data_IF_112112605889
#
_entry.id   IF_112112605889
#
_cell.length_a   1.000
_cell.length_b   1.000
_cell.length_c   1.000
_cell.angle_alpha   90.00
_cell.angle_beta   90.00
_cell.angle_gamma   90.00
#
_symmetry.space_group_name_H-M   'P 1'
#
loop_
_entity.id
_entity.type
_entity.pdbx_description
1 polymer ?
#
# COMPACT_ATOMS: atom_id res chain seq x y z
N UNK A 1 -10.89 -7.59 -26.39
CA UNK A 1 -10.01 -6.57 -25.88
C UNK A 1 -10.10 -6.97 -24.24
N UNK A 2 -8.90 -6.52 -24.35
CA UNK A 2 -8.84 -6.53 -22.57
C UNK A 2 -8.93 -4.96 -22.14
N UNK A 3 -9.77 -5.58 -20.66
CA UNK A 3 -10.44 -4.55 -20.06
C UNK A 3 -9.26 -3.68 -18.94
N UNK A 4 -9.22 -2.42 -19.14
CA UNK A 4 -8.72 -1.32 -18.29
C UNK A 4 -8.97 -1.00 -17.20
N UNK A 5 -8.70 -0.92 -15.90
CA UNK A 5 -9.32 -0.11 -14.84
C UNK A 5 -8.13 1.21 -14.32
N UNK A 6 -9.39 1.71 -14.29
CA UNK A 6 -8.40 2.99 -13.67
C UNK A 6 -9.13 3.87 -12.36
N UNK A 7 -8.14 4.12 -11.29
CA UNK A 7 -8.93 5.11 -10.33
C UNK A 7 -8.25 6.57 -10.94
N UNK A 8 -9.61 7.34 -10.77
CA UNK A 8 -9.81 9.04 -11.17
C UNK A 8 -10.09 9.36 -9.55
N UNK A 9 -9.12 10.46 -9.70
CA UNK A 9 -9.21 11.68 -8.79
C UNK A 9 -9.35 12.79 -9.13
N UNK A 10 -10.44 13.41 -8.88
CA UNK A 10 -10.74 14.70 -9.38
C UNK A 10 -11.29 15.89 -8.34
N UNK A 11 -10.24 17.09 -8.16
CA UNK A 11 -10.44 18.33 -7.24
C UNK A 11 -11.25 19.30 -8.19
N UNK A 12 -12.46 20.00 -7.65
CA UNK A 12 -12.44 21.05 -7.77
C UNK A 12 -12.63 21.84 -6.73
N UNK A 13 -11.93 23.55 -7.02
CA UNK A 13 -11.99 24.40 -7.07
C UNK A 13 -13.07 25.12 -6.90
N UNK A 14 -14.59 25.67 -6.26
CA UNK A 14 -15.55 26.18 -6.35
C UNK A 14 -15.66 27.19 -5.71
N UNK A 15 -16.18 28.96 -6.01
CA UNK A 15 -16.43 29.99 -4.99
C UNK A 15 -18.31 30.35 -5.55
N UNK A 16 -19.27 30.15 -5.01
CA UNK A 16 -19.59 31.20 -4.74
C UNK A 16 -20.45 32.23 -4.73
N UNK A 17 -21.08 33.10 -5.97
CA UNK A 17 -21.26 34.56 -6.04
C UNK A 17 -22.38 34.72 -6.44
N UNK A 18 -23.27 35.74 -5.50
CA UNK A 18 -24.57 36.00 -6.05
C UNK A 18 -25.75 34.67 -6.54
N UNK A 19 -25.36 33.60 -5.92
CA UNK A 19 -26.41 32.71 -6.06
C UNK A 19 -25.73 31.63 -6.86
N UNK A 20 -25.09 31.74 -7.55
CA UNK A 20 -24.21 31.24 -9.01
C UNK A 20 -22.72 30.32 -8.80
N UNK A 21 -22.86 29.21 -8.48
CA UNK A 21 -21.67 28.80 -8.30
C UNK A 21 -20.73 28.76 -9.69
N UNK A 22 -19.32 29.31 -9.12
CA UNK A 22 -18.09 29.71 -10.53
C UNK A 22 -17.04 28.68 -9.87
N UNK A 23 -16.58 27.57 -11.13
CA UNK A 23 -15.04 27.04 -11.14
C UNK A 23 -14.53 27.20 -11.55
N UNK A 24 -13.25 27.71 -10.17
CA UNK A 24 -12.01 28.61 -10.46
C UNK A 24 -10.90 27.18 -10.60
N UNK A 25 -11.02 26.03 -10.47
CA UNK A 25 -10.34 25.12 -10.76
C UNK A 25 -10.71 23.58 -10.49
N UNK A 26 -9.70 22.74 -11.60
CA UNK A 26 -10.60 21.83 -12.15
C UNK A 26 -8.59 20.86 -12.59
N UNK A 27 -8.72 19.76 -10.94
CA UNK A 27 -7.77 19.04 -11.63
C UNK A 27 -8.28 17.46 -11.69
N UNK A 28 -7.61 16.77 -12.79
CA UNK A 28 -8.44 15.30 -12.54
C UNK A 28 -6.83 14.76 -12.78
N UNK A 29 -7.03 13.47 -12.09
CA UNK A 29 -5.65 12.55 -12.50
C UNK A 29 -6.40 11.14 -12.78
N UNK A 30 -4.89 10.51 -12.87
CA UNK A 30 -5.85 9.15 -13.59
C UNK A 30 -4.43 8.08 -13.52
N UNK A 31 -5.23 6.58 -12.40
CA UNK A 31 -4.13 5.84 -12.49
C UNK A 31 -4.13 4.00 -13.28
N UNK A 32 -3.68 4.09 -14.12
CA UNK A 32 -4.13 2.41 -13.68
C UNK A 32 -4.05 1.70 -13.28
N UNK A 33 -5.52 0.47 -12.70
CA UNK A 33 -4.93 -0.17 -11.23
C UNK A 33 -4.25 -1.45 -12.11
N UNK A 34 -2.98 -1.84 -11.17
CA UNK A 34 -2.36 -3.05 -11.47
C UNK A 34 -3.13 -4.40 -11.32
N UNK A 35 -2.86 -4.92 -12.72
CA UNK A 35 -3.50 -6.46 -12.90
C UNK A 35 -2.49 -6.97 -13.48
N UNK A 36 -1.60 -8.07 -12.94
CA UNK A 36 -1.17 -9.26 -13.48
C UNK A 36 -1.35 -9.78 -14.63
N UNK A 37 -2.57 -9.63 -15.13
CA UNK A 37 -2.96 -10.30 -16.04
C UNK A 37 -2.88 -9.99 -17.20
N UNK A 38 -2.62 -8.18 -17.30
CA UNK A 38 -2.73 -7.64 -18.92
C UNK A 38 -1.13 -7.69 -19.50
N UNK A 39 -0.58 -8.61 -19.02
CA UNK A 39 0.91 -9.17 -19.90
C UNK A 39 1.98 -7.78 -19.64
N UNK A 40 1.91 -7.54 -18.06
CA UNK A 40 2.63 -6.58 -17.65
C UNK A 40 4.42 -7.25 -17.09
N UNK A 41 4.62 -8.81 -17.63
CA UNK A 41 5.65 -8.81 -17.16
C UNK A 41 6.38 -8.88 -18.43
N UNK A 42 7.66 -8.28 -18.55
CA UNK A 42 8.70 -7.94 -19.44
C UNK A 42 9.80 -8.60 -19.41
N UNK A 43 11.14 -9.09 -20.25
CA UNK A 43 12.38 -9.70 -20.42
C UNK A 43 12.90 -9.29 -19.43
N UNK A 44 12.86 -8.19 -19.03
CA UNK A 44 13.49 -7.14 -17.81
C UNK A 44 13.44 -6.83 -16.53
N UNK A 45 11.59 -6.39 -16.41
CA UNK A 45 11.43 -5.74 -15.30
C UNK A 45 9.64 -6.01 -15.54
N UNK A 46 8.67 -5.22 -14.73
CA UNK A 46 7.36 -5.39 -14.29
C UNK A 46 7.17 -3.81 -14.94
N UNK A 47 5.97 -3.88 -15.68
CA UNK A 47 5.54 -2.92 -15.96
C UNK A 47 4.43 -2.36 -15.02
N UNK A 48 4.36 -1.47 -13.98
CA UNK A 48 3.28 -1.13 -13.39
C UNK A 48 2.24 -0.33 -13.99
N UNK A 49 1.90 0.40 -14.59
CA UNK A 49 1.55 1.34 -15.13
C UNK A 49 1.23 2.55 -14.26
N UNK A 50 2.01 3.01 -13.58
CA UNK A 50 1.96 4.28 -12.84
C UNK A 50 3.18 5.14 -13.73
N UNK A 51 2.86 5.99 -13.81
CA UNK A 51 3.45 7.74 -13.79
C UNK A 51 4.72 8.09 -13.01
N UNK A 52 4.34 7.45 -11.59
CA UNK A 52 5.60 8.36 -10.68
C UNK A 52 6.41 7.14 -10.77
N UNK A 53 7.79 8.48 -10.29
CA UNK A 53 9.11 7.49 -9.60
C UNK A 53 8.93 6.91 -8.48
N UNK A 54 8.10 7.48 -7.16
CA UNK A 54 7.73 7.36 -5.71
C UNK A 54 7.10 5.52 -5.38
N UNK A 55 7.42 5.09 -6.61
CA UNK A 55 6.87 3.65 -6.42
C UNK A 55 7.68 3.13 -5.24
N UNK A 56 7.02 2.37 -3.57
CA UNK A 56 7.96 1.78 -2.83
C UNK A 56 8.01 0.60 -3.11
N UNK A 57 9.40 0.18 -3.23
CA UNK A 57 9.68 -1.41 -3.78
C UNK A 57 11.28 -1.71 -3.06
N UNK A 58 10.96 -2.87 -2.09
CA UNK A 58 11.83 -4.17 -1.48
C UNK A 58 12.27 -5.29 -2.12
N UNK A 59 13.22 -5.56 -2.41
CA UNK A 59 13.76 -6.96 -2.90
C UNK A 59 14.26 -7.86 -1.65
N UNK A 60 13.95 -9.22 -1.74
CA UNK A 60 15.17 -10.32 -1.22
C UNK A 60 16.39 -10.11 -1.19
N UNK A 61 17.37 -10.99 -0.50
CA UNK A 61 18.73 -10.69 -0.81
C UNK A 61 19.47 -11.34 -2.33
N UNK A 62 18.53 -12.38 -2.60
CA UNK A 62 18.73 -12.66 -4.19
C UNK A 62 18.58 -12.23 -5.47
N UNK A 63 17.42 -10.91 -4.76
CA UNK A 63 17.62 -9.70 -5.91
C UNK A 63 16.18 -10.34 -6.88
N UNK A 64 15.64 -11.86 -6.30
CA UNK A 64 14.45 -12.67 -7.60
C UNK A 64 12.86 -12.33 -7.18
N UNK A 65 12.78 -12.36 -5.77
CA UNK A 65 11.48 -11.59 -5.39
C UNK A 65 11.53 -10.09 -4.89
N UNK A 66 10.50 -9.70 -5.49
CA UNK A 66 10.19 -7.96 -5.23
C UNK A 66 9.09 -7.82 -4.07
N UNK A 67 8.66 -7.47 -3.76
CA UNK A 67 7.24 -6.45 -3.12
C UNK A 67 7.32 -5.59 -3.43
N UNK A 68 6.26 -4.47 -4.03
CA UNK A 68 6.07 -3.23 -4.65
C UNK A 68 4.60 -2.89 -3.92
N UNK A 69 4.52 -1.35 -3.86
CA UNK A 69 3.09 -1.10 -3.94
C UNK A 69 2.53 -0.41 -4.61
N UNK A 70 1.52 -0.78 -4.73
CA UNK A 70 0.83 0.48 -6.21
C UNK A 70 -1.04 0.29 -5.72
N UNK A 71 -0.87 2.10 -5.70
CA UNK A 71 -2.41 2.60 -5.17
C UNK A 71 -2.94 1.96 -4.28
N UNK A 72 -1.93 1.64 -2.88
CA UNK A 72 -2.15 1.09 -1.83
C UNK A 72 -2.49 -0.21 -1.50
N UNK A 73 -2.28 -0.85 -2.21
CA UNK A 73 -2.01 -2.26 -2.89
C UNK A 73 -0.71 -2.75 -2.74
N UNK A 74 0.05 -3.65 -1.63
CA UNK A 74 0.94 -4.61 -1.56
C UNK A 74 1.23 -6.20 -3.04
N UNK A 75 1.81 -5.70 -3.64
CA UNK A 75 2.08 -7.18 -4.26
C UNK A 75 3.24 -7.55 -4.41
N UNK A 76 3.61 -8.77 -4.65
CA UNK A 76 5.13 -9.71 -4.45
C UNK A 76 4.80 -10.27 -5.97
N UNK A 77 6.03 -10.21 -6.51
CA UNK A 77 6.41 -10.75 -7.79
C UNK A 77 7.62 -11.67 -7.43
N UNK A 78 7.32 -13.20 -7.57
CA UNK A 78 8.45 -14.33 -7.98
C UNK A 78 8.90 -14.26 -8.84
N UNK A 79 10.38 -14.32 -9.14
CA UNK A 79 11.15 -14.61 -10.88
C UNK A 79 10.87 -15.77 -11.09
N UNK A 80 11.64 -16.90 -9.97
CA UNK A 80 11.86 -17.87 -10.41
C UNK A 80 10.86 -18.87 -10.56
N UNK A 81 9.05 -18.45 -9.47
CA UNK A 81 7.95 -18.87 -10.19
C UNK A 81 7.27 -18.52 -11.47
N UNK A 82 7.85 -17.14 -11.39
CA UNK A 82 7.08 -16.16 -12.53
C UNK A 82 5.70 -16.00 -12.02
N UNK A 83 5.24 -15.41 -11.08
CA UNK A 83 4.82 -15.08 -10.45
C UNK A 83 3.94 -13.95 -9.52
N UNK A 84 2.71 -13.33 -9.75
CA UNK A 84 2.41 -12.09 -8.91
C UNK A 84 1.53 -12.81 -8.10
N UNK A 85 1.32 -11.86 -6.58
CA UNK A 85 0.32 -12.29 -5.93
C UNK A 85 0.18 -10.68 -5.17
N UNK A 86 -1.33 -10.73 -4.84
CA UNK A 86 -1.49 -9.72 -4.22
C UNK A 86 -1.30 -9.83 -3.02
N UNK A 87 -0.89 -9.30 -1.72
CA UNK A 87 0.08 -9.58 -0.61
C UNK A 87 -0.99 -8.99 0.33
N UNK A 88 -1.36 -7.63 -0.04
CA UNK A 88 -2.35 -6.72 0.86
C UNK A 88 -3.30 -5.56 -0.20
N UNK A 89 -4.19 -5.90 0.27
CA UNK A 89 -5.68 -4.65 -0.35
C UNK A 89 -6.66 -4.69 0.39
N UNK A 90 -7.10 -3.80 0.60
CA UNK A 90 -8.82 -3.34 1.39
C UNK A 90 -9.41 -3.56 0.44
N UNK A 91 -9.28 -3.75 -1.09
CA UNK A 91 -10.51 -3.82 -1.72
C UNK A 91 -10.66 -5.25 -2.06
N UNK A 92 -11.78 -5.45 -2.55
CA UNK A 92 -11.87 -6.88 -3.20
C UNK A 92 -12.20 -6.70 -4.35
N UNK A 93 -11.26 -7.78 -4.98
CA UNK A 93 -11.82 -7.84 -6.41
C UNK A 93 -13.52 -7.92 -7.32
N UNK A 94 -13.81 -6.82 -7.84
CA UNK A 94 -14.94 -6.80 -8.36
C UNK A 94 -16.27 -6.14 -6.99
N UNK A 95 -15.45 -5.49 -6.26
CA UNK A 95 -16.27 -4.78 -5.28
C UNK A 95 -16.81 -3.25 -5.78
N UNK A 96 -18.01 -2.54 -5.62
CA UNK A 96 -17.99 -1.78 -5.64
C UNK A 96 -18.30 -0.76 -4.12
N UNK A 97 -17.63 -1.01 -3.46
CA UNK A 97 -17.92 -0.04 -2.17
C UNK A 97 -17.38 0.77 -1.62
N UNK A 98 -17.63 1.77 -1.40
CA UNK A 98 -17.25 3.17 -1.28
C UNK A 98 -16.10 2.55 0.26
N UNK A 99 -16.09 2.28 0.90
CA UNK A 99 -15.62 2.13 1.78
C UNK A 99 -13.87 1.64 1.32
N UNK A 100 -13.84 0.76 0.17
CA UNK A 100 -12.59 0.33 0.05
C UNK A 100 -12.00 1.48 -1.20
N UNK A 101 -12.32 2.28 -1.56
CA UNK A 101 -12.21 3.44 -2.19
C UNK A 101 -11.36 4.66 -1.56
N UNK A 102 -11.58 4.49 0.24
CA UNK A 102 -11.10 5.36 1.05
C UNK A 102 -9.21 6.01 0.53
N UNK A 103 -9.11 6.65 0.50
CA UNK A 103 -7.77 6.62 0.02
C UNK A 103 -6.32 6.99 0.90
N UNK A 104 -6.87 7.29 2.43
CA UNK A 104 -6.46 8.02 3.37
C UNK A 104 -5.64 6.74 4.18
N UNK A 105 -4.60 5.96 3.53
CA UNK A 105 -4.04 4.84 3.90
C UNK A 105 -3.14 4.50 3.09
N UNK A 106 -1.46 4.28 3.49
CA UNK A 106 -0.38 3.64 2.33
C UNK A 106 0.36 2.32 3.42
N UNK A 107 1.56 1.67 2.64
CA UNK A 107 1.72 0.52 2.83
C UNK A 107 2.94 1.19 3.03
N UNK A 108 3.87 0.56 4.03
CA UNK A 108 5.45 0.56 4.04
C UNK A 108 6.39 -0.69 4.05
N UNK A 109 6.94 -0.84 3.10
CA UNK A 109 7.85 -2.57 3.07
C UNK A 109 8.84 -2.59 4.24
N UNK A 110 8.92 -3.13 5.18
CA UNK A 110 10.21 -3.26 5.91
C UNK A 110 10.41 -4.59 5.50
N UNK A 111 10.61 -5.41 5.34
CA UNK A 111 11.55 -6.54 4.32
C UNK A 111 10.65 -6.98 3.28
N UNK A 112 12.00 -8.01 2.75
CA UNK A 112 11.42 -9.34 1.76
C UNK A 112 12.37 -10.31 2.38
N UNK A 113 12.30 -11.65 2.63
CA UNK A 113 13.07 -12.57 2.84
C UNK A 113 13.23 -13.79 1.80
N UNK A 114 14.36 -14.56 1.38
CA UNK A 114 14.83 -15.49 0.69
C UNK A 114 13.15 -16.53 0.19
N UNK A 115 12.47 -16.40 1.35
CA UNK A 115 11.17 -17.58 1.35
C UNK A 115 10.23 -16.83 0.44
N UNK A 116 10.30 -15.44 0.45
CA UNK A 116 9.21 -14.59 -0.26
C UNK A 116 7.73 -14.31 1.04
N UNK A 117 8.52 -14.28 2.18
CA UNK A 117 7.67 -13.75 3.21
C UNK A 117 7.77 -12.24 3.45
N UNK A 118 7.14 -11.77 3.60
CA UNK A 118 7.01 -10.12 3.52
C UNK A 118 6.34 -9.96 4.79
N UNK A 119 7.38 -8.62 5.10
CA UNK A 119 6.89 -7.78 6.75
C UNK A 119 6.59 -6.43 6.12
N UNK A 120 5.25 -6.12 6.57
CA UNK A 120 4.46 -4.45 6.26
C UNK A 120 4.17 -4.26 7.60
N UNK A 121 3.75 -2.47 7.12
CA UNK A 121 3.25 -1.41 7.88
C UNK A 121 2.16 -1.43 6.80
N UNK A 122 0.82 -1.48 7.43
CA UNK A 122 -0.15 -0.21 7.20
C UNK A 122 -0.85 0.79 7.80
N UNK A 123 -0.05 2.04 7.24
CA UNK A 123 -0.62 3.06 8.12
C UNK A 123 -1.81 4.02 7.34
N UNK A 124 -2.43 4.73 8.27
CA UNK A 124 -3.71 5.63 7.85
C UNK A 124 -4.82 5.21 8.44
N UNK A 125 -6.35 5.43 7.95
CA UNK A 125 -7.34 4.95 8.39
C UNK A 125 -7.30 3.35 7.96
N UNK A 126 -7.77 2.79 8.49
CA UNK A 126 -8.14 1.09 8.31
C UNK A 126 -9.41 0.92 7.78
N UNK A 127 -9.84 0.95 6.56
CA UNK A 127 -10.70 0.85 5.82
C UNK A 127 -11.76 -0.50 5.95
N UNK A 128 -10.87 -1.68 6.18
CA UNK A 128 -11.53 -2.78 6.31
C UNK A 128 -10.93 -3.92 8.01
N UNK A 129 -11.42 -5.02 8.01
CA UNK A 129 -10.92 -5.48 8.53
C UNK A 129 -10.80 -5.45 10.56
N UNK A 130 -10.00 -5.93 11.32
CA UNK A 130 -10.58 -5.86 12.69
C UNK A 130 -10.45 -4.64 12.63
N UNK A 131 -9.72 -3.83 12.16
CA UNK A 131 -9.17 -2.33 12.12
C UNK A 131 -10.05 -1.29 11.89
N UNK A 132 -11.03 -1.31 10.95
CA UNK A 132 -12.35 -1.16 10.40
C UNK A 132 -13.10 -0.11 11.08
N UNK A 133 -12.45 1.15 10.02
CA UNK A 133 -12.86 2.62 11.19
C UNK A 133 -11.62 3.14 12.05
N UNK A 134 -10.91 2.61 11.83
CA UNK A 134 -9.87 3.99 12.82
C UNK A 134 -8.53 4.28 12.32
N UNK A 135 -8.12 4.98 13.12
CA UNK A 135 -6.68 5.26 12.04
C UNK A 135 -5.50 4.87 13.03
N UNK A 136 -4.28 4.85 12.64
CA UNK A 136 -3.56 4.21 12.95
C UNK A 136 -2.50 3.46 12.22
N UNK A 137 -1.38 2.34 12.78
CA UNK A 137 -0.11 1.88 12.79
C UNK A 137 -0.79 0.13 12.82
N UNK A 138 -0.69 -0.55 11.33
CA UNK A 138 -0.67 -1.78 11.63
C UNK A 138 0.53 -2.74 10.96
N UNK A 139 0.96 -3.49 11.91
CA UNK A 139 2.31 -4.22 11.58
C UNK A 139 1.62 -5.65 11.40
N UNK A 140 2.33 -6.16 10.06
CA UNK A 140 1.86 -7.55 9.62
C UNK A 140 2.84 -8.13 8.69
N UNK A 141 2.56 -9.54 8.74
CA UNK A 141 3.38 -10.71 8.07
C UNK A 141 2.55 -11.09 7.42
N UNK A 142 3.18 -11.33 6.15
CA UNK A 142 2.80 -12.48 5.24
C UNK A 142 3.53 -13.66 5.12
N UNK A 143 3.31 -14.84 5.54
CA UNK A 143 3.49 -15.99 4.89
C UNK A 143 3.52 -16.60 3.29
N UNK A 144 4.46 -16.61 2.79
CA UNK A 144 4.26 -17.00 1.47
C UNK A 144 3.90 -18.36 1.44
N UNK A 145 4.34 -19.12 1.88
CA UNK A 145 3.94 -20.73 2.33
C UNK A 145 2.78 -20.97 2.15
N UNK A 146 1.62 -20.22 3.23
CA UNK A 146 0.66 -20.36 3.75
C UNK A 146 -0.29 -19.22 2.88
N UNK A 147 -0.07 -18.42 1.86
CA UNK A 147 -0.38 -17.50 1.66
C UNK A 147 -1.74 -16.56 2.47
N UNK A 148 -0.64 -16.29 3.48
CA UNK A 148 -1.83 -15.84 4.60
C UNK A 148 -1.22 -14.24 5.05
N UNK A 149 -1.91 -13.48 5.76
CA UNK A 149 -1.77 -12.41 6.25
C UNK A 149 -1.95 -12.01 7.57
N UNK A 150 -1.26 -12.32 8.65
CA UNK A 150 -1.29 -11.85 10.03
C UNK A 150 -0.92 -10.70 10.22
N UNK A 151 -1.91 -9.99 11.07
CA UNK A 151 -1.77 -8.63 11.76
C UNK A 151 -1.22 -8.86 13.21
N UNK A 152 -0.27 -8.23 13.14
CA UNK A 152 0.91 -8.64 14.30
C UNK A 152 0.74 -7.29 15.65
N UNK A 153 0.07 -6.31 15.41
CA UNK A 153 -0.18 -5.77 16.46
C UNK A 153 -0.81 -4.20 15.50
N UNK A 154 -1.63 -3.30 16.07
CA UNK A 154 -2.19 -2.26 16.20
C UNK A 154 -1.70 -0.87 16.78
N UNK A 155 -1.86 -0.16 16.35
CA UNK A 155 -1.24 1.45 17.26
C UNK A 155 -2.58 2.23 16.56
N UNK A 156 -3.16 2.51 17.34
CA UNK A 156 -4.12 3.78 17.29
C UNK A 156 -3.36 5.16 17.19
N UNK A 157 -3.71 6.10 16.58
CA UNK A 157 -3.58 7.42 16.45
C UNK A 157 -4.66 8.04 15.92
N UNK A 158 -4.25 9.43 16.50
CA UNK A 158 -5.16 10.51 16.59
C UNK A 158 -4.67 11.43 15.19
N UNK A 159 -3.35 11.67 14.41
CA UNK A 159 -3.27 12.03 13.74
C UNK A 159 -3.54 11.88 12.41
N UNK A 160 -3.86 12.54 11.53
CA UNK A 160 -3.92 13.05 10.05
C UNK A 160 -2.99 11.86 9.35
N UNK A 161 -3.87 11.12 8.37
CA UNK A 161 -3.04 10.52 7.44
C UNK A 161 -1.97 11.03 6.54
N UNK A 162 -1.93 12.43 6.23
CA UNK A 162 -0.76 13.05 6.03
C UNK A 162 0.52 13.68 6.63
N UNK A 163 -0.10 13.73 8.41
CA UNK A 163 0.86 13.80 9.26
C UNK A 163 1.59 12.29 9.71
N UNK A 164 0.67 11.20 9.60
CA UNK A 164 1.37 10.08 9.22
C UNK A 164 2.70 9.08 8.71
N UNK A 165 2.06 9.91 7.41
CA UNK A 165 3.06 9.58 6.43
C UNK A 165 4.47 10.24 6.31
N UNK A 166 4.46 11.33 6.98
CA UNK A 166 5.74 12.39 7.40
C UNK A 166 6.54 11.03 8.18
N UNK A 167 5.75 10.89 9.42
CA UNK A 167 5.96 10.41 10.41
C UNK A 167 6.67 9.10 10.37
N UNK A 168 6.48 8.39 9.17
CA UNK A 168 6.54 6.62 9.07
C UNK A 168 7.46 6.14 8.27
N UNK A 169 7.32 7.21 6.75
CA UNK A 169 8.71 6.97 5.99
C UNK A 169 9.47 6.41 5.91
N UNK A 170 10.43 5.94 6.78
CA UNK A 170 11.80 5.55 6.95
C UNK A 170 12.03 5.13 8.58
N UNK A 171 11.26 4.35 9.02
CA UNK A 171 11.17 4.16 10.43
C UNK A 171 10.96 2.63 10.44
N UNK A 172 10.53 1.95 9.85
CA UNK A 172 10.48 0.40 10.03
C UNK A 172 11.64 0.00 10.00
N UNK A 173 12.41 -1.10 11.10
CA UNK A 173 13.47 -1.41 10.33
C UNK A 173 13.20 -3.14 11.75
N UNK A 174 13.36 -4.02 10.79
CA UNK A 174 13.50 -5.36 11.11
C UNK A 174 15.00 -6.10 11.52
N UNK A 175 15.12 -6.17 12.71
CA UNK A 175 16.45 -7.36 12.39
C UNK A 175 16.14 -8.61 12.55
N UNK A 176 17.31 -9.05 11.93
CA UNK A 176 17.20 -10.88 11.64
C UNK A 176 17.06 -11.66 12.83
N UNK A 177 16.52 -10.90 13.83
CA UNK A 177 16.39 -12.21 15.08
C UNK A 177 14.97 -12.27 15.64
N UNK A 178 13.88 -11.82 14.40
CA UNK A 178 12.67 -11.62 15.06
C UNK A 178 11.87 -10.64 15.96
N UNK A 179 12.53 -9.40 15.01
CA UNK A 179 12.40 -8.04 16.29
C UNK A 179 12.11 -7.13 15.25
N UNK A 180 11.21 -5.98 15.31
CA UNK A 180 11.27 -5.00 14.50
C UNK A 180 11.05 -3.92 15.28
N UNK A 181 11.41 -2.60 14.40
CA UNK A 181 11.36 -1.46 15.85
C UNK A 181 10.81 -0.21 14.86
N UNK A 182 10.13 0.36 15.61
CA UNK A 182 9.00 1.40 14.73
C UNK A 182 9.06 2.81 15.98
N UNK A 183 9.77 3.61 14.98
CA UNK A 183 9.67 5.01 15.69
C UNK A 183 8.30 5.32 15.15
N UNK A 184 7.93 5.50 16.16
CA UNK A 184 6.33 6.93 16.11
C UNK A 184 6.22 7.41 17.44
N UNK A 185 5.53 8.77 16.57
CA UNK A 185 5.45 10.19 17.68
C UNK A 185 6.73 10.08 18.73
N UNK A 186 7.94 9.85 18.29
CA UNK A 186 8.85 10.39 19.12
C UNK A 186 9.54 9.43 20.09
N UNK A 187 8.84 7.97 19.98
CA UNK A 187 8.88 6.62 20.43
C UNK A 187 9.10 5.86 19.76
N UNK A 188 11.04 4.87 20.41
CA UNK A 188 11.20 4.23 19.82
C UNK A 188 10.16 2.50 20.66
N UNK A 189 9.22 2.30 19.58
CA UNK A 189 8.68 0.66 19.89
C UNK A 189 9.67 -0.70 19.46
N UNK A 190 9.56 -1.44 20.06
CA UNK A 190 9.99 -2.80 19.91
C UNK A 190 9.12 -3.86 19.77
N UNK A 191 8.83 -4.42 18.77
CA UNK A 191 7.98 -5.53 18.37
C UNK A 191 8.58 -6.97 17.87
N UNK A 192 8.09 -7.52 18.70
CA UNK A 192 8.61 -9.15 18.69
C UNK A 192 7.75 -9.81 17.59
N UNK A 193 7.95 -9.98 16.56
CA UNK A 193 7.51 -10.81 14.62
C UNK A 193 7.25 -12.24 15.09
#
# INVERSE_FOLDING_TARGET
GQTEYYTVSEFYRMRESDGEIILLDFERSAQQIFDPELGVLTKSGINLGVTGEDTEYVTNTAGDIVAFVVNGDLWCYNRSANKTIRVFSFRENGSMDEREQHGEHDVNIVRVDDAGDVTFVVYGYMNRGRYEGRSGVMFCHYDALMNTVEELFFVPSDQSYMAMKEDIGDLAVQNGNGKAWLCWQGNLLQINL
#
